data_IF_039613227722
#
_entry.id   IF_039613227722
#
_cell.length_a   1.000
_cell.length_b   1.000
_cell.length_c   1.000
_cell.angle_alpha   90.00
_cell.angle_beta   90.00
_cell.angle_gamma   90.00
#
_symmetry.space_group_name_H-M   'P 1'
#
loop_
_entity.id
_entity.type
_entity.pdbx_description
1 polymer ?
#
# COMPACT_ATOMS: atom_id res chain seq x y z
N UNK A 1 3.34 16.58 -12.56
CA UNK A 1 2.87 15.47 -12.44
C UNK A 1 1.02 15.79 -12.85
N UNK A 2 0.55 14.62 -13.29
CA UNK A 2 -0.91 14.77 -13.87
C UNK A 2 -1.79 14.20 -12.85
N UNK A 3 -3.05 14.39 -12.45
CA UNK A 3 -3.78 13.44 -11.67
C UNK A 3 -4.48 13.41 -12.76
N UNK A 4 -4.94 11.66 -13.08
CA UNK A 4 -5.93 11.00 -14.09
C UNK A 4 -7.39 11.02 -14.02
N UNK A 5 -7.45 11.92 -12.67
CA UNK A 5 -9.09 12.21 -12.54
C UNK A 5 -9.77 13.23 -13.14
N UNK A 6 -10.80 13.01 -14.24
CA UNK A 6 -11.87 12.09 -13.75
C UNK A 6 -12.00 10.93 -15.03
N UNK A 7 -10.73 10.38 -15.26
CA UNK A 7 -11.02 9.32 -16.66
C UNK A 7 -10.55 8.10 -15.67
N UNK A 8 -10.00 8.14 -14.72
CA UNK A 8 -9.51 6.94 -13.98
C UNK A 8 -10.39 5.99 -13.59
N UNK A 9 -10.90 4.80 -14.30
CA UNK A 9 -11.68 3.93 -13.24
C UNK A 9 -11.02 3.49 -12.25
N UNK A 10 -11.91 2.37 -11.77
CA UNK A 10 -11.37 1.30 -10.84
C UNK A 10 -10.27 0.69 -11.69
N UNK A 11 -9.02 0.50 -10.69
CA UNK A 11 -7.81 -0.61 -11.27
C UNK A 11 -8.64 -1.98 -11.74
N UNK A 12 -9.76 -2.77 -11.17
CA UNK A 12 -10.51 -3.40 -11.61
C UNK A 12 -9.81 -4.60 -10.34
N UNK A 13 -8.58 -4.59 -9.46
CA UNK A 13 -8.72 -5.28 -8.11
C UNK A 13 -9.99 -6.19 -7.92
N UNK A 14 -11.08 -5.49 -7.45
CA UNK A 14 -12.41 -6.28 -6.94
C UNK A 14 -12.78 -6.98 -8.33
N UNK A 15 -12.69 -6.79 -9.23
CA UNK A 15 -13.78 -7.40 -10.34
C UNK A 15 -12.71 -9.04 -10.93
N UNK A 16 -11.28 -8.68 -10.44
CA UNK A 16 -10.53 -10.00 -10.92
C UNK A 16 -10.51 -10.66 -10.10
N UNK A 17 -10.34 -10.18 -8.83
CA UNK A 17 -10.58 -11.29 -8.02
C UNK A 17 -11.50 -11.81 -7.30
N UNK A 18 -13.04 -11.49 -7.84
CA UNK A 18 -14.20 -12.46 -7.38
C UNK A 18 -14.38 -12.77 -8.82
N UNK A 19 -13.32 -12.94 -10.21
CA UNK A 19 -13.92 -14.03 -11.50
C UNK A 19 -14.64 -13.08 -12.51
N UNK A 20 -14.93 -10.96 -12.13
CA UNK A 20 -15.70 -10.80 -12.83
C UNK A 20 -14.87 -10.23 -14.57
N UNK A 21 -14.01 -11.03 -14.98
CA UNK A 21 -13.06 -10.89 -15.58
C UNK A 21 -14.04 -9.97 -17.37
N UNK A 22 -14.72 -9.68 -17.48
CA UNK A 22 -15.26 -8.89 -18.42
C UNK A 22 -15.22 -7.70 -18.30
N UNK A 23 -15.23 -7.59 -16.99
CA UNK A 23 -15.75 -6.73 -15.84
C UNK A 23 -13.87 -5.64 -16.23
N UNK A 24 -13.09 -6.61 -15.22
CA UNK A 24 -11.94 -6.16 -15.45
C UNK A 24 -11.41 -5.75 -16.22
N UNK A 25 -11.03 -6.31 -17.28
CA UNK A 25 -10.70 -6.42 -19.07
C UNK A 25 -11.26 -4.70 -19.51
N UNK A 26 -12.58 -4.36 -19.62
CA UNK A 26 -12.80 -3.20 -19.59
C UNK A 26 -12.14 -2.08 -18.59
N UNK A 27 -12.05 -2.17 -17.35
CA UNK A 27 -11.54 -1.12 -16.91
C UNK A 27 -10.01 -1.30 -17.32
N UNK A 28 -9.36 -2.42 -17.42
CA UNK A 28 -7.73 -2.33 -17.84
C UNK A 28 -7.67 -2.09 -18.51
N UNK A 29 -8.08 -1.67 -20.09
CA UNK A 29 -7.60 -1.31 -21.26
C UNK A 29 -8.53 0.16 -21.30
N UNK A 30 -9.57 0.79 -20.55
CA UNK A 30 -9.94 1.84 -20.52
C UNK A 30 -8.93 2.71 -19.68
N UNK A 31 -7.76 2.49 -18.67
CA UNK A 31 -6.90 2.88 -17.88
C UNK A 31 -5.61 2.88 -18.31
N UNK A 32 -5.58 2.22 -19.37
CA UNK A 32 -4.15 2.21 -20.00
C UNK A 32 -4.46 3.01 -21.12
N UNK A 33 -5.50 2.96 -21.96
CA UNK A 33 -5.63 4.04 -22.82
C UNK A 33 -5.46 5.42 -22.44
N UNK A 34 -6.17 5.96 -21.25
CA UNK A 34 -6.23 7.02 -20.35
C UNK A 34 -4.79 7.74 -20.28
N UNK A 35 -3.88 6.67 -19.72
CA UNK A 35 -2.53 6.89 -19.49
C UNK A 35 -1.95 7.08 -20.62
N UNK A 36 -1.90 6.41 -21.62
CA UNK A 36 -1.25 6.78 -23.26
C UNK A 36 -1.65 7.81 -23.79
N UNK A 37 -2.94 8.45 -22.99
CA UNK A 37 -3.27 9.98 -23.87
C UNK A 37 -2.49 10.80 -23.20
N UNK A 38 -2.68 10.53 -21.60
CA UNK A 38 -1.51 11.59 -20.87
C UNK A 38 0.12 11.57 -21.52
N UNK A 39 0.20 10.58 -22.04
CA UNK A 39 2.00 10.40 -22.21
C UNK A 39 2.44 10.50 -21.16
N UNK A 40 2.18 9.49 -20.09
CA UNK A 40 3.05 9.14 -18.91
C UNK A 40 4.09 8.47 -18.93
N UNK A 41 4.97 8.81 -18.91
CA UNK A 41 6.06 7.75 -18.45
C UNK A 41 5.96 6.79 -17.46
N UNK A 42 5.79 7.24 -16.51
CA UNK A 42 5.37 6.37 -15.06
C UNK A 42 4.25 7.12 -14.65
N UNK A 43 3.58 5.29 -14.31
CA UNK A 43 1.86 5.68 -13.13
C UNK A 43 2.67 5.13 -11.94
N UNK A 44 2.13 6.55 -10.71
CA UNK A 44 2.27 6.25 -9.29
C UNK A 44 0.75 6.23 -8.45
N UNK A 45 0.85 4.84 -8.05
CA UNK A 45 -0.22 4.29 -6.87
C UNK A 45 0.24 4.42 -5.71
N UNK A 46 -0.69 5.29 -5.04
CA UNK A 46 -1.41 4.70 -3.61
C UNK A 46 -1.39 3.36 -2.53
N UNK A 47 -2.30 2.42 -3.39
CA UNK A 47 -2.92 1.72 -2.94
C UNK A 47 -2.24 0.31 -3.53
N UNK A 48 -2.06 -0.71 -2.78
CA UNK A 48 -0.80 -1.70 -2.89
C UNK A 48 -1.80 -2.53 -3.82
N UNK A 49 -3.19 -3.19 -3.66
CA UNK A 49 -3.80 -3.47 -4.82
C UNK A 49 -4.20 -3.05 -6.42
N UNK A 50 -4.21 -1.86 -6.10
CA UNK A 50 -4.15 -1.01 -7.25
C UNK A 50 -2.32 -0.71 -7.84
N UNK A 51 -1.27 -1.13 -6.98
CA UNK A 51 -0.24 -1.38 -7.73
C UNK A 51 0.14 -2.78 -8.41
N UNK A 52 -0.40 -3.66 -7.20
CA UNK A 52 -0.12 -5.17 -8.01
C UNK A 52 -1.21 -5.40 -9.59
N UNK A 53 -2.30 -4.59 -9.84
CA UNK A 53 -3.35 -4.78 -10.76
C UNK A 53 -2.00 -4.11 -12.33
N UNK A 54 -1.64 -2.88 -11.76
CA UNK A 54 -0.89 -2.12 -12.85
C UNK A 54 0.48 -2.97 -13.24
N UNK A 55 0.87 -3.22 -11.73
CA UNK A 55 2.89 -3.93 -12.48
C UNK A 55 2.37 -5.50 -12.72
N UNK A 56 1.71 -5.76 -12.19
CA UNK A 56 1.58 -7.60 -12.48
C UNK A 56 0.79 -8.12 -13.04
N UNK A 57 -0.71 -7.47 -12.60
CA UNK A 57 -2.12 -8.44 -13.28
C UNK A 57 -2.34 -8.19 -14.64
N UNK A 58 -1.83 -6.80 -15.21
CA UNK A 58 -2.54 -6.01 -16.24
C UNK A 58 -1.32 -6.56 -17.63
N UNK A 59 -0.23 -7.03 -16.86
CA UNK A 59 0.86 -7.06 -18.15
C UNK A 59 0.67 -8.85 -18.17
N UNK A 60 0.51 -9.37 -17.46
CA UNK A 60 0.14 -11.01 -17.16
C UNK A 60 -1.37 -10.97 -17.72
N UNK A 61 -1.97 -10.48 -17.89
CA UNK A 61 -3.48 -10.67 -18.10
C UNK A 61 -3.41 -10.62 -19.96
N UNK A 62 -2.73 -9.67 -20.32
CA UNK A 62 -2.59 -8.69 -21.62
C UNK A 62 -1.33 -9.82 -22.26
N UNK A 63 -0.28 -10.81 -21.80
CA UNK A 63 0.82 -10.90 -21.98
C UNK A 63 1.38 -10.36 -23.05
N UNK A 64 1.62 -9.01 -22.81
CA UNK A 64 2.79 -7.70 -22.74
C UNK A 64 2.89 -7.03 -21.89
N UNK A 65 4.00 -6.22 -21.79
CA UNK A 65 4.68 -5.25 -21.44
C UNK A 65 4.22 -3.94 -21.60
N UNK A 66 3.78 -3.39 -20.22
CA UNK A 66 3.20 -1.78 -20.24
C UNK A 66 4.36 -0.81 -20.74
N UNK A 67 3.82 0.39 -21.80
CA UNK A 67 4.71 0.85 -22.51
C UNK A 67 5.40 2.42 -21.68
N UNK A 68 4.69 1.99 -19.88
CA UNK A 68 5.11 2.87 -18.92
C UNK A 68 5.75 2.33 -17.75
N UNK A 69 6.41 2.70 -16.92
CA UNK A 69 6.93 2.14 -15.66
C UNK A 69 5.46 2.07 -14.30
N UNK A 70 5.89 2.06 -13.64
CA UNK A 70 4.92 1.34 -12.26
C UNK A 70 5.29 1.69 -10.73
N UNK A 71 4.79 2.31 -10.43
CA UNK A 71 6.04 2.60 -9.48
C UNK A 71 4.42 2.79 -8.18
N UNK A 72 4.47 2.37 -6.75
CA UNK A 72 3.75 2.69 -5.48
C UNK A 72 4.23 4.16 -4.87
N UNK A 73 3.66 4.51 -4.67
CA UNK A 73 3.78 5.78 -3.54
C UNK A 73 5.05 6.03 -2.95
N UNK A 74 4.90 4.48 -2.23
CA UNK A 74 6.56 4.57 -1.28
C UNK A 74 7.73 4.41 -1.59
N UNK A 75 7.59 3.75 -3.46
CA UNK A 75 8.95 3.72 -3.88
C UNK A 75 9.47 5.04 -4.33
N UNK A 76 8.63 5.67 -4.69
CA UNK A 76 8.98 7.11 -5.30
C UNK A 76 9.41 7.98 -4.00
N UNK A 77 8.53 8.23 -3.04
CA UNK A 77 8.87 9.16 -1.76
C UNK A 77 10.18 8.57 -1.24
N UNK A 78 10.73 7.37 -1.19
CA UNK A 78 11.85 6.71 -1.10
C UNK A 78 13.01 7.18 -2.45
N UNK A 79 12.58 7.15 -3.28
CA UNK A 79 13.58 8.45 -4.76
C UNK A 79 14.00 9.63 -3.97
N UNK A 80 12.30 10.09 -4.18
CA UNK A 80 12.57 11.62 -3.53
C UNK A 80 13.35 11.87 -2.64
N UNK A 81 13.41 11.30 -1.33
CA UNK A 81 14.53 11.30 0.10
C UNK A 81 15.53 10.88 -0.46
N UNK A 82 16.02 9.78 -0.86
CA UNK A 82 17.52 9.57 -1.37
C UNK A 82 17.97 10.51 -2.22
N UNK A 83 17.26 11.14 -3.19
CA UNK A 83 17.99 12.20 -4.21
C UNK A 83 17.91 13.57 -3.38
N UNK A 84 17.29 13.60 -2.03
CA UNK A 84 17.33 15.19 -1.73
C UNK A 84 16.41 15.90 -2.29
N UNK A 85 15.36 15.30 -2.84
CA UNK A 85 14.24 16.27 -3.45
C UNK A 85 13.57 16.47 -2.19
N UNK A 86 13.17 15.46 -1.23
CA UNK A 86 12.23 15.67 -0.05
C UNK A 86 13.33 16.45 1.00
N UNK A 87 13.47 16.97 1.62
CA UNK A 87 14.14 16.77 3.29
C UNK A 87 13.15 16.39 4.20
N UNK A 88 13.88 15.32 4.54
CA UNK A 88 12.87 15.44 6.58
C UNK A 88 14.25 15.54 7.68
N UNK A 89 13.72 17.11 7.78
CA UNK A 89 14.50 17.62 9.53
C UNK A 89 13.75 17.50 10.53
N UNK A 90 12.17 17.86 10.40
CA UNK A 90 11.43 18.32 11.24
C UNK A 90 11.32 16.88 12.26
N UNK A 91 11.83 16.75 13.54
CA UNK A 91 11.56 15.28 14.46
C UNK A 91 9.71 14.92 14.49
N UNK A 92 9.95 13.68 14.40
CA UNK A 92 8.81 12.64 14.65
C UNK A 92 8.93 12.13 15.98
N UNK A 93 8.34 12.44 17.36
CA UNK A 93 9.42 11.60 18.25
C UNK A 93 8.16 10.49 18.50
N UNK A 94 8.15 9.45 17.53
CA UNK A 94 7.44 8.07 17.95
C UNK A 94 8.42 7.07 17.52
N UNK A 95 7.55 5.84 18.65
CA UNK A 95 7.68 4.83 18.11
C UNK A 95 6.64 3.96 17.48
N UNK A 96 6.93 3.64 16.46
CA UNK A 96 5.77 2.81 15.22
C UNK A 96 6.36 1.63 15.47
N UNK A 97 5.13 0.73 14.41
CA UNK A 97 5.43 -0.43 13.99
C UNK A 97 4.67 -0.65 12.76
N UNK A 98 5.32 -1.19 11.89
CA UNK A 98 4.96 -1.34 10.03
C UNK A 98 4.32 -2.56 10.03
N UNK A 99 3.25 -2.18 9.09
CA UNK A 99 2.47 -3.88 8.61
C UNK A 99 2.89 -3.57 6.88
N UNK A 100 3.37 -5.09 6.86
CA UNK A 100 3.88 -5.11 5.61
C UNK A 100 1.70 -5.33 4.42
N UNK A 101 1.41 -4.25 3.77
CA UNK A 101 0.54 -4.27 2.82
C UNK A 101 0.56 -6.11 1.72
N UNK A 102 -0.06 -7.12 1.71
CA UNK A 102 0.11 -8.13 0.87
C UNK A 102 0.28 -8.17 -0.37
N UNK A 103 -0.23 -7.14 -1.12
CA UNK A 103 -0.39 -6.85 -2.56
C UNK A 103 1.06 -5.77 -3.07
N UNK A 104 1.85 -5.35 -2.30
CA UNK A 104 3.02 -5.06 -2.50
C UNK A 104 4.15 -6.10 -1.87
N UNK A 105 3.83 -6.99 -1.39
CA UNK A 105 4.56 -8.20 -0.63
C UNK A 105 4.29 -9.28 -1.19
N UNK A 106 3.89 -10.19 -0.10
CA UNK A 106 3.53 -11.88 -0.59
C UNK A 106 3.31 -11.90 -2.12
N UNK A 107 2.21 -11.29 -2.92
CA UNK A 107 1.25 -11.07 -3.85
C UNK A 107 2.10 -11.19 -5.33
N UNK A 108 3.48 -10.11 -4.99
CA UNK A 108 4.43 -10.38 -5.82
C UNK A 108 5.56 -11.36 -5.92
N UNK A 109 5.34 -12.03 -5.18
CA UNK A 109 6.11 -13.49 -4.89
C UNK A 109 6.10 -14.57 -6.68
N UNK A 110 6.90 -14.91 -6.86
CA UNK A 110 7.13 -15.59 -8.24
C UNK A 110 6.87 -15.06 -9.79
N UNK A 111 7.46 -13.39 -9.57
CA UNK A 111 7.71 -12.28 -10.95
C UNK A 111 9.04 -12.31 -11.14
N UNK A 112 10.07 -13.25 -10.31
CA UNK A 112 11.71 -13.26 -10.53
C UNK A 112 12.16 -11.83 -10.45
N UNK A 113 12.65 -11.74 -11.55
CA UNK A 113 13.87 -9.64 -11.35
C UNK A 113 11.93 -8.83 -11.54
N UNK A 114 10.77 -8.93 -12.29
CA UNK A 114 10.14 -8.14 -12.72
C UNK A 114 9.19 -7.60 -11.65
N UNK A 115 8.91 -8.05 -10.63
CA UNK A 115 8.12 -7.86 -9.39
C UNK A 115 8.90 -8.33 -7.96
N UNK A 116 9.45 -7.37 -7.65
CA UNK A 116 10.07 -7.29 -6.17
C UNK A 116 9.21 -7.25 -4.81
N UNK A 117 9.28 -7.60 -4.07
CA UNK A 117 8.17 -7.22 -2.93
C UNK A 117 8.65 -5.47 -2.18
N UNK A 118 8.15 -4.60 -2.30
CA UNK A 118 7.98 -4.14 -1.24
C UNK A 118 8.52 -3.79 0.25
N UNK A 119 9.41 -4.48 0.51
CA UNK A 119 9.65 -4.44 1.88
C UNK A 119 10.11 -3.72 2.99
N UNK A 120 11.22 -3.59 1.87
CA UNK A 120 12.61 -2.48 2.62
C UNK A 120 12.13 -0.92 2.15
N UNK A 121 11.15 -0.41 0.97
CA UNK A 121 11.24 0.74 0.94
C UNK A 121 10.39 1.42 1.97
N UNK A 122 9.86 1.16 2.66
CA UNK A 122 8.56 1.72 3.87
C UNK A 122 9.57 1.61 4.87
N UNK A 123 10.24 1.10 5.26
CA UNK A 123 11.12 0.73 5.82
C UNK A 123 12.37 1.77 6.13
N UNK A 124 13.05 2.34 5.30
CA UNK A 124 14.12 3.09 4.64
C UNK A 124 13.39 4.49 4.99
N UNK A 125 11.99 4.61 4.80
CA UNK A 125 11.36 6.63 4.56
C UNK A 125 11.31 6.62 6.13
N UNK A 126 10.88 5.50 6.58
CA UNK A 126 10.38 6.04 7.88
C UNK A 126 11.70 5.32 8.98
N UNK A 127 12.85 5.00 8.61
CA UNK A 127 13.75 5.16 9.59
C UNK A 127 14.98 6.61 8.71
N UNK A 128 14.52 7.03 7.82
CA UNK A 128 15.01 8.86 7.33
C UNK A 128 14.12 9.49 8.27
N UNK A 129 13.00 9.13 8.82
CA UNK A 129 12.50 10.55 9.43
C UNK A 129 13.06 10.91 10.88
N UNK A 130 13.96 11.67 11.17
CA UNK A 130 14.35 12.39 12.54
C UNK A 130 13.29 11.71 13.95
N UNK A 131 13.75 11.06 15.07
CA UNK A 131 13.02 10.83 15.99
C UNK A 131 12.22 9.46 16.04
N UNK A 132 12.27 8.92 14.71
CA UNK A 132 10.97 7.39 14.84
C UNK A 132 11.94 6.81 15.18
N UNK A 133 11.46 5.46 16.07
CA UNK A 133 11.45 4.51 16.30
C UNK A 133 11.07 3.22 15.93
N UNK A 134 11.56 2.48 14.94
CA UNK A 134 11.23 1.33 14.21
C UNK A 134 11.06 0.24 15.45
N UNK A 135 9.91 -0.34 15.50
CA UNK A 135 9.41 -1.59 16.04
C UNK A 135 9.18 -2.67 15.38
N UNK A 136 9.48 -3.85 14.84
CA UNK A 136 9.33 -5.10 13.77
C UNK A 136 8.03 -6.04 15.05
N UNK A 137 6.85 -5.93 14.28
CA UNK A 137 6.04 -7.11 14.75
C UNK A 137 6.52 -8.84 14.24
N UNK A 138 6.39 -9.52 14.91
CA UNK A 138 6.85 -10.76 14.92
C UNK A 138 6.97 -11.33 13.49
N UNK A 139 5.64 -11.21 12.95
CA UNK A 139 4.91 -11.28 11.89
C UNK A 139 4.88 -10.58 11.18
N UNK A 140 6.59 -10.36 9.97
CA UNK A 140 6.59 -9.47 9.07
C UNK A 140 6.77 -9.96 7.57
N UNK A 141 6.98 -8.93 6.87
CA UNK A 141 7.53 -9.41 5.39
C UNK A 141 6.39 -10.70 4.84
N UNK A 142 7.06 -11.53 4.24
CA UNK A 142 6.27 -12.95 3.95
C UNK A 142 4.98 -13.69 4.71
N UNK A 143 5.46 -13.28 6.33
CA UNK A 143 3.95 -13.84 7.21
C UNK A 143 3.28 -12.80 8.01
N UNK A 144 3.84 -11.67 7.33
CA UNK A 144 2.58 -10.39 8.01
C UNK A 144 1.05 -10.98 7.59
N UNK A 145 0.19 -10.78 8.59
CA UNK A 145 -1.63 -11.29 9.05
C UNK A 145 -2.02 -10.18 7.36
N UNK A 146 -2.64 -10.64 7.10
CA UNK A 146 -4.03 -10.09 6.16
C UNK A 146 -4.43 -8.78 7.05
N UNK A 147 -4.48 -7.32 6.60
CA UNK A 147 -5.50 -6.73 7.33
C UNK A 147 -6.96 -7.01 6.70
N UNK A 148 -7.57 -8.00 6.13
CA UNK A 148 -8.74 -8.33 5.78
C UNK A 148 -9.45 -7.75 5.11
N UNK A 149 -9.43 -6.25 3.96
CA UNK A 149 -9.82 -5.65 3.40
C UNK A 149 -10.32 -5.71 2.18
N UNK A 150 -9.54 -6.64 1.27
CA UNK A 150 -9.17 -6.74 -0.14
C UNK A 150 -9.85 -7.83 -0.42
N UNK A 151 -9.81 -8.01 -2.37
CA UNK A 151 -10.94 -8.76 -2.62
C UNK A 151 -12.26 -9.08 -2.45
N UNK A 152 -13.22 -7.78 -2.18
CA UNK A 152 -14.56 -8.07 -1.57
C UNK A 152 -14.82 -8.52 -0.19
N UNK A 153 -13.93 -8.78 0.65
CA UNK A 153 -14.41 -9.79 1.73
C UNK A 153 -14.82 -8.45 2.85
N UNK A 154 -13.64 -7.33 2.76
CA UNK A 154 -14.37 -6.54 4.27
C UNK A 154 -15.62 -5.87 3.64
N UNK A 155 -16.83 -5.94 2.34
CA UNK A 155 -17.92 -5.53 2.28
C UNK A 155 -18.89 -7.02 2.30
N UNK A 156 -18.58 -8.26 2.05
CA UNK A 156 -19.19 -9.20 2.36
C UNK A 156 -19.29 -9.79 3.50
N UNK A 157 -18.18 -9.45 4.34
CA UNK A 157 -17.71 -9.65 5.68
C UNK A 157 -17.52 -9.34 6.66
N UNK A 158 -17.96 -7.74 7.13
CA UNK A 158 -17.58 -7.07 7.60
C UNK A 158 -17.14 -7.19 9.27
N UNK A 159 -18.10 -7.83 9.35
CA UNK A 159 -17.30 -8.40 11.22
C UNK A 159 -16.49 -9.08 11.37
N UNK A 160 -15.90 -10.29 10.36
CA UNK A 160 -15.06 -11.19 10.47
C UNK A 160 -13.61 -10.71 9.73
N UNK A 161 -14.29 -9.38 8.95
CA UNK A 161 -12.97 -8.45 8.60
C UNK A 161 -12.59 -7.56 9.85
N UNK A 162 -13.47 -6.90 10.17
CA UNK A 162 -12.85 -6.12 11.54
C UNK A 162 -11.82 -7.15 12.73
N UNK A 163 -12.84 -8.71 13.16
CA UNK A 163 -12.19 -9.56 13.89
C UNK A 163 -10.70 -9.67 13.50
N UNK A 164 -10.34 -10.15 11.97
CA UNK A 164 -9.45 -10.38 11.45
C UNK A 164 -8.21 -8.90 11.81
N UNK A 165 -8.55 -8.03 11.22
CA UNK A 165 -7.65 -6.97 11.28
C UNK A 165 -7.38 -6.98 12.91
N UNK A 166 -8.45 -7.11 13.88
CA UNK A 166 -8.12 -6.82 15.51
C UNK A 166 -6.89 -7.40 15.95
N UNK A 167 -6.69 -8.31 15.38
CA UNK A 167 -5.64 -9.49 15.99
C UNK A 167 -4.30 -8.62 15.36
N UNK A 168 -3.99 -8.16 14.25
CA UNK A 168 -2.80 -7.61 14.01
C UNK A 168 -2.52 -6.25 14.76
N UNK A 169 -3.71 -5.76 14.70
CA UNK A 169 -3.69 -4.25 15.55
C UNK A 169 -2.88 -5.09 17.53
N UNK A 170 -3.59 -6.10 17.39
CA UNK A 170 -3.31 -6.38 19.01
C UNK A 170 -2.19 -7.20 18.99
N UNK A 171 -1.29 -7.51 17.68
CA UNK A 171 0.35 -7.87 18.07
C UNK A 171 1.12 -6.51 17.50
N UNK A 172 0.64 -4.91 17.49
CA UNK A 172 1.34 -4.42 17.28
C UNK A 172 1.46 -3.43 18.87
N UNK A 173 -0.33 -3.79 19.48
CA UNK A 173 0.22 -3.44 20.75
C UNK A 173 0.84 -3.92 21.89
N UNK A 174 0.66 -5.40 21.47
CA UNK A 174 2.04 -6.52 22.13
C UNK A 174 3.77 -5.58 21.98
N UNK A 175 3.94 -4.68 20.90
CA UNK A 175 5.15 -3.83 20.92
C UNK A 175 5.45 -3.00 21.98
N UNK A 176 4.32 -2.11 22.99
CA UNK A 176 3.90 -1.09 23.69
C UNK A 176 4.87 0.15 22.74
N UNK A 177 3.95 0.19 21.13
CA UNK A 177 4.00 1.42 20.33
C UNK A 177 3.33 2.44 20.42
N UNK A 178 3.77 3.82 19.71
CA UNK A 178 2.69 4.50 19.61
C UNK A 178 1.66 4.37 18.77
N UNK A 179 2.19 3.71 17.53
CA UNK A 179 1.53 4.12 16.55
C UNK A 179 1.77 2.58 15.33
N UNK A 180 0.36 2.26 14.61
CA UNK A 180 0.87 1.12 13.76
C UNK A 180 0.84 1.91 12.42
N UNK A 181 1.56 1.96 11.81
CA UNK A 181 1.77 2.41 10.42
C UNK A 181 1.74 1.31 9.00
N UNK A 182 1.21 1.72 8.15
CA UNK A 182 1.36 1.33 6.68
C UNK A 182 0.97 2.04 5.58
N UNK A 183 1.43 1.70 4.38
CA UNK A 183 1.15 2.49 2.95
C UNK A 183 0.13 1.88 2.16
N UNK A 184 -0.52 1.67 2.49
CA UNK A 184 -2.28 1.37 1.24
C UNK A 184 -3.39 1.52 2.17
N UNK A 185 -4.38 2.17 1.66
CA UNK A 185 -5.46 3.23 1.93
C UNK A 185 -6.54 1.62 2.29
N UNK A 186 -6.66 0.46 1.65
CA UNK A 186 -7.71 -0.21 2.52
C UNK A 186 -6.83 -1.16 3.47
N UNK A 187 -5.82 -1.30 3.91
CA UNK A 187 -5.13 -1.65 5.20
C UNK A 187 -5.78 -0.50 6.60
N UNK A 188 -5.01 0.84 5.55
CA UNK A 188 -5.29 1.67 6.45
C UNK A 188 -7.03 1.76 7.34
N UNK A 189 -7.95 1.68 6.12
CA UNK A 189 -9.59 1.91 6.87
C UNK A 189 -10.16 0.64 7.62
N UNK A 190 -9.19 -0.28 7.09
CA UNK A 190 -10.18 -1.89 8.33
C UNK A 190 -9.40 -1.59 9.33
N UNK A 191 -8.26 -1.23 9.96
CA UNK A 191 -7.15 -1.09 11.00
C UNK A 191 -7.96 0.38 11.83
N UNK A 192 -8.27 1.17 11.39
CA UNK A 192 -8.81 2.36 11.80
C UNK A 192 -10.50 1.86 12.38
N UNK A 193 -11.07 0.76 11.35
CA UNK A 193 -12.82 0.41 11.64
C UNK A 193 -12.25 -0.30 12.87
N UNK A 194 -11.41 -1.55 13.20
CA UNK A 194 -10.68 -2.42 14.11
C UNK A 194 -10.72 -1.19 15.37
N UNK A 195 -9.60 -0.19 15.32
CA UNK A 195 -9.24 0.58 16.46
C UNK A 195 -10.38 1.15 17.31
N UNK A 196 -11.12 1.62 16.35
CA UNK A 196 -12.61 1.96 16.41
C UNK A 196 -13.29 1.39 17.64
N UNK A 197 -13.50 0.51 17.10
CA UNK A 197 -14.91 -0.87 17.37
C UNK A 197 -14.81 -1.54 18.34
N UNK A 198 -12.80 -1.29 18.55
CA UNK A 198 -12.66 -2.23 19.91
C UNK A 198 -12.10 -1.27 20.74
N UNK A 199 -11.94 -0.09 20.74
CA UNK A 199 -11.32 0.76 21.16
C UNK A 199 -9.86 0.59 21.70
N UNK A 200 -9.21 0.04 20.87
CA UNK A 200 -7.77 0.10 21.31
C UNK A 200 -7.09 1.64 21.21
N UNK A 201 -5.60 1.69 22.13
CA UNK A 201 -5.49 3.03 22.17
C UNK A 201 -4.08 2.50 21.65
N UNK A 202 -4.17 2.81 20.34
CA UNK A 202 -2.91 3.14 19.19
C UNK A 202 -3.10 4.01 18.47
N UNK A 203 -2.29 4.87 17.97
CA UNK A 203 -2.62 5.84 16.84
C UNK A 203 -2.63 4.96 15.70
N UNK A 204 -2.69 5.41 14.55
CA UNK A 204 -2.60 4.85 12.98
C UNK A 204 -2.05 5.84 12.00
N UNK A 205 -1.02 5.65 11.77
CA UNK A 205 -0.64 6.44 10.42
C UNK A 205 -0.63 5.54 8.86
N UNK A 206 -0.82 6.40 7.33
CA UNK A 206 0.00 6.22 6.45
C UNK A 206 1.49 6.80 6.51
N UNK A 207 2.55 6.01 5.82
CA UNK A 207 3.19 6.40 5.87
C UNK A 207 3.96 7.79 5.34
N UNK A 208 3.33 8.20 4.21
CA UNK A 208 2.90 9.59 3.93
C UNK A 208 2.69 10.93 4.82
N UNK A 209 1.86 10.43 5.87
CA UNK A 209 1.74 11.33 6.58
C UNK A 209 2.80 11.28 7.35
N UNK A 210 3.30 10.77 7.98
CA UNK A 210 4.80 10.89 8.64
C UNK A 210 5.92 11.50 7.95
N UNK A 211 5.78 11.27 6.87
CA UNK A 211 6.73 11.93 5.70
C UNK A 211 6.51 13.37 5.89
N UNK A 212 4.88 13.78 5.67
CA UNK A 212 4.76 15.08 5.55
C UNK A 212 5.02 16.03 7.10
N UNK A 213 4.84 15.21 7.85
CA UNK A 213 5.33 15.65 9.56
C UNK A 213 6.59 16.35 9.27
N UNK A 214 7.25 15.02 8.89
CA UNK A 214 9.31 15.62 8.81
C UNK A 214 9.14 16.42 8.43
N UNK A 215 8.68 16.45 6.93
CA UNK A 215 9.15 18.01 5.75
C UNK A 215 9.31 19.28 5.88
N UNK A 216 10.38 19.83 5.55
CA UNK A 216 10.37 21.27 5.76
C UNK A 216 11.06 21.72 4.26
#
# INVERSE_FOLDING_TARGET
>A
YTIMFPEEWCCGSPAYMTGQMDVFKRQLEHNIEAVKNYKAERVITSCAGCYRMWKKDYPETLGVKLPFDVSHTIEFVRELVENGKIRLESKVEKTVTYHDPCHIGRHLRNGGDLYKPLFEPPRKVLQAIPGITLREMPRKFWYSYCCSSGAGFRSAFPRESIEIASRRVQEALGLNVDALVSTCPFCYRNFKDAIEEKKFNIELYDVVELVEKAMV
#
